data_IF_237127106051
#
_entry.id   IF_237127106051
#
_cell.length_a   1.000
_cell.length_b   1.000
_cell.length_c   1.000
_cell.angle_alpha   90.00
_cell.angle_beta   90.00
_cell.angle_gamma   90.00
#
_symmetry.space_group_name_H-M   'P 1'
#
loop_
_entity.id
_entity.type
_entity.pdbx_description
1 polymer ?
#
# COMPACT_ATOMS: atom_id res chain seq x y z
N UNK A 1 3.33 -18.75 -5.79
CA UNK A 1 3.94 -17.62 -5.80
C UNK A 1 3.30 -16.67 -5.60
N UNK A 2 3.87 -15.59 -4.73
CA UNK A 2 2.98 -14.12 -4.39
C UNK A 2 3.28 -13.09 -5.61
N UNK A 3 2.08 -13.06 -6.03
CA UNK A 3 2.09 -12.29 -6.97
C UNK A 3 1.87 -10.58 -6.62
N UNK A 4 2.23 -9.70 -6.65
CA UNK A 4 2.63 -8.17 -6.42
C UNK A 4 2.93 -7.43 -7.45
N UNK A 5 2.02 -6.46 -7.66
CA UNK A 5 1.59 -5.97 -9.18
C UNK A 5 1.62 -4.20 -8.50
N UNK A 6 2.56 -3.75 -9.34
CA UNK A 6 2.30 -1.84 -9.95
C UNK A 6 1.08 -1.71 -10.65
N UNK A 7 0.20 -0.73 -10.06
CA UNK A 7 -1.09 -0.53 -11.20
C UNK A 7 -0.91 1.12 -11.50
N UNK A 8 -0.73 1.62 -13.13
CA UNK A 8 -0.91 3.00 -13.14
C UNK A 8 -2.27 3.17 -12.81
N UNK A 9 -3.03 4.15 -12.07
CA UNK A 9 -4.05 4.44 -12.25
C UNK A 9 -4.39 5.46 -13.41
N UNK A 10 -5.62 5.80 -14.06
CA UNK A 10 -5.67 6.82 -15.24
C UNK A 10 -5.03 8.14 -14.77
N UNK A 11 -5.65 8.43 -13.37
CA UNK A 11 -5.06 9.67 -12.57
C UNK A 11 -3.92 10.12 -12.56
N UNK A 12 -2.72 9.09 -12.85
CA UNK A 12 -1.19 9.01 -12.91
C UNK A 12 -0.45 8.66 -11.41
N UNK A 13 -1.53 8.27 -10.35
CA UNK A 13 -0.93 7.27 -9.05
C UNK A 13 -0.96 6.72 -9.15
N UNK A 14 -0.40 5.69 -8.42
CA UNK A 14 0.27 4.33 -8.35
C UNK A 14 -0.54 3.81 -7.22
N UNK A 15 -1.04 2.37 -7.69
CA UNK A 15 -1.32 1.34 -6.08
C UNK A 15 -0.58 0.23 -6.67
N UNK A 16 -0.20 -0.30 -5.52
CA UNK A 16 0.82 -1.69 -5.06
C UNK A 16 -0.32 -2.82 -4.80
N UNK A 17 -0.46 -3.61 -5.23
CA UNK A 17 -1.39 -4.84 -5.28
C UNK A 17 -0.90 -6.34 -4.79
N UNK A 18 -1.18 -6.46 -3.68
CA UNK A 18 -0.84 -7.47 -3.43
C UNK A 18 -1.58 -8.95 -2.83
N UNK A 19 -1.18 -9.84 -3.43
CA UNK A 19 -2.31 -11.54 -3.21
C UNK A 19 -1.87 -11.91 -2.30
N UNK A 20 -0.76 -11.77 -1.39
CA UNK A 20 -0.23 -12.15 -0.25
C UNK A 20 0.28 -11.95 0.93
N UNK A 21 -1.04 -12.14 2.00
CA UNK A 21 -0.57 -12.06 3.39
C UNK A 21 0.59 -11.49 4.19
N UNK A 22 1.93 -12.22 3.73
CA UNK A 22 2.95 -12.13 3.58
C UNK A 22 3.61 -10.60 3.32
N UNK A 23 3.33 -10.79 1.61
CA UNK A 23 3.74 -9.48 1.74
C UNK A 23 3.24 -8.48 1.94
N UNK A 24 1.68 -7.82 2.38
CA UNK A 24 0.95 -7.21 3.58
C UNK A 24 2.11 -6.61 4.66
N UNK A 25 2.29 -8.20 5.03
CA UNK A 25 3.01 -7.78 6.66
C UNK A 25 4.32 -7.27 6.99
N UNK A 26 5.43 -7.72 5.51
CA UNK A 26 6.18 -7.06 5.01
C UNK A 26 6.49 -5.68 5.12
N UNK A 27 5.77 -5.47 3.72
CA UNK A 27 5.22 -3.87 3.83
C UNK A 27 5.11 -3.08 4.81
N UNK A 28 3.63 -3.30 5.42
CA UNK A 28 3.22 -2.68 6.85
C UNK A 28 4.26 -2.55 7.75
N UNK A 29 5.31 -3.28 8.02
CA UNK A 29 6.53 -3.44 8.69
C UNK A 29 6.82 -2.44 8.53
N UNK A 30 7.23 -2.50 7.10
CA UNK A 30 8.48 -1.66 6.91
C UNK A 30 8.05 -0.04 6.79
N UNK A 31 7.01 0.30 6.39
CA UNK A 31 6.32 1.52 6.40
C UNK A 31 6.14 2.14 7.98
N UNK A 32 5.78 0.88 9.10
CA UNK A 32 5.93 1.57 10.14
C UNK A 32 7.27 1.82 10.67
N UNK A 33 7.86 0.83 10.80
CA UNK A 33 9.05 0.99 11.31
C UNK A 33 10.18 0.93 11.10
N UNK A 34 10.49 1.09 9.22
CA UNK A 34 11.38 1.92 8.75
C UNK A 34 11.61 2.98 7.95
N UNK A 35 10.34 3.62 8.08
CA UNK A 35 9.81 5.17 7.34
C UNK A 35 9.27 5.15 8.03
N UNK A 36 8.48 4.99 9.33
CA UNK A 36 8.50 5.97 10.54
C UNK A 36 6.59 6.18 10.13
N UNK A 37 5.83 5.51 9.09
CA UNK A 37 4.30 6.10 9.13
C UNK A 37 3.40 5.06 10.35
N UNK A 38 2.81 6.10 10.83
CA UNK A 38 2.01 6.03 11.91
C UNK A 38 0.04 5.07 11.09
N UNK A 39 -0.32 4.28 11.92
CA UNK A 39 -1.48 4.08 11.42
C UNK A 39 -2.90 4.90 12.16
N UNK A 40 -3.79 5.50 10.80
CA UNK A 40 -4.61 6.42 11.61
C UNK A 40 -6.19 5.91 10.93
N UNK A 41 -6.72 6.31 11.21
CA UNK A 41 -8.67 5.75 10.56
C UNK A 41 -9.48 4.31 11.32
N UNK A 42 -9.79 4.43 11.03
CA UNK A 42 -11.22 3.74 12.10
C UNK A 42 -10.78 2.00 10.77
N UNK A 43 -10.74 0.41 11.71
CA UNK A 43 -10.33 -0.72 11.27
C UNK A 43 -11.84 -0.90 11.63
N UNK A 44 -12.47 -1.15 10.22
CA UNK A 44 -13.88 -1.59 10.06
C UNK A 44 -14.16 -3.07 9.85
N UNK A 45 -14.12 -4.19 10.98
CA UNK A 45 -14.79 -5.01 10.84
C UNK A 45 -16.32 -5.15 10.01
N UNK A 46 -16.65 -4.74 8.86
CA UNK A 46 -18.19 -5.55 8.24
C UNK A 46 -17.70 -6.70 7.15
N UNK A 47 -18.92 -7.38 7.16
CA UNK A 47 -18.94 -8.49 6.54
C UNK A 47 -18.65 -8.18 4.91
N UNK A 48 -18.96 -7.34 4.77
CA UNK A 48 -18.74 -6.73 3.37
C UNK A 48 -17.38 -5.90 2.89
N UNK A 49 -16.51 -6.59 2.56
CA UNK A 49 -15.25 -6.41 1.78
C UNK A 49 -14.63 -5.15 1.21
N UNK A 50 -15.12 -4.27 1.42
CA UNK A 50 -15.39 -3.16 0.96
C UNK A 50 -14.64 -2.23 2.37
N UNK A 51 -14.31 -2.73 3.42
CA UNK A 51 -14.23 -1.57 4.59
C UNK A 51 -12.90 -1.08 4.63
N UNK A 52 -12.40 -0.34 4.75
CA UNK A 52 -11.96 1.06 5.23
C UNK A 52 -10.81 0.52 5.80
N UNK A 53 -9.33 -0.13 5.45
CA UNK A 53 -7.83 -0.28 6.23
C UNK A 53 -7.47 0.92 6.86
N UNK A 54 -6.94 1.08 8.29
CA UNK A 54 -6.31 2.35 8.86
C UNK A 54 -5.16 2.68 7.93
N UNK A 55 -4.99 4.16 7.54
CA UNK A 55 -4.43 4.61 6.34
C UNK A 55 -2.73 4.53 7.31
N UNK A 56 -1.94 4.62 6.13
CA UNK A 56 -0.54 5.30 6.49
C UNK A 56 -0.58 5.97 6.34
N UNK A 57 0.08 7.06 7.57
CA UNK A 57 0.00 8.51 7.96
C UNK A 57 1.45 9.04 8.30
N UNK A 58 2.37 10.03 7.25
CA UNK A 58 3.59 10.26 7.63
C UNK A 58 3.62 11.59 7.43
N UNK A 59 3.41 13.10 8.42
CA UNK A 59 3.62 14.41 7.77
C UNK A 59 2.41 14.26 6.79
N UNK A 60 2.93 15.11 5.43
CA UNK A 60 2.15 15.22 4.74
C UNK A 60 1.73 14.22 3.63
N UNK A 61 2.45 12.53 3.77
CA UNK A 61 2.29 11.65 3.87
C UNK A 61 1.33 10.84 3.53
N UNK A 62 0.13 10.31 2.88
CA UNK A 62 -0.98 9.26 3.21
C UNK A 62 -1.04 8.97 2.01
N UNK A 63 -0.78 7.38 2.76
CA UNK A 63 -1.28 6.10 1.56
C UNK A 63 -2.17 5.31 2.79
N UNK A 64 -3.67 5.32 1.47
CA UNK A 64 -4.55 4.30 1.44
C UNK A 64 -4.14 3.24 1.58
N UNK A 65 -5.23 2.40 2.32
CA UNK A 65 -5.08 1.12 2.73
C UNK A 65 -6.24 0.59 2.13
N UNK A 66 -6.62 -0.78 1.08
CA UNK A 66 -7.85 -1.05 0.84
C UNK A 66 -7.84 -3.09 0.48
N UNK A 67 -8.18 -3.15 0.13
CA UNK A 67 -9.12 -4.56 -0.35
C UNK A 67 -9.94 -4.22 -1.80
N UNK A 68 -9.80 -5.29 -2.58
CA UNK A 68 -10.82 -5.59 -3.52
C UNK A 68 -10.72 -7.09 -4.10
N UNK A 69 -11.85 -7.28 -4.65
CA UNK A 69 -12.08 -8.89 -4.91
C UNK A 69 -10.85 -9.13 -6.20
N UNK A 70 -10.90 -8.21 -6.97
CA UNK A 70 -10.11 -8.52 -7.89
C UNK A 70 -8.56 -8.29 -7.44
N UNK A 71 -8.24 -7.33 -7.37
CA UNK A 71 -6.89 -6.84 -7.16
C UNK A 71 -6.34 -7.39 -5.29
N UNK A 72 -6.57 -7.96 -4.69
CA UNK A 72 -6.12 -7.96 -3.33
C UNK A 72 -6.43 -6.73 -2.37
N UNK A 73 -5.13 -7.09 -1.66
CA UNK A 73 -4.89 -5.92 -0.70
C UNK A 73 -4.29 -5.07 -1.60
N UNK A 74 -4.14 -3.55 -1.56
CA UNK A 74 -3.45 -2.47 -2.21
C UNK A 74 -3.43 -1.23 -1.16
N UNK A 75 -2.14 -0.56 -1.53
CA UNK A 75 -1.21 0.46 -0.87
C UNK A 75 -1.85 1.65 -2.21
N UNK A 76 -2.37 2.57 -1.99
CA UNK A 76 -2.78 4.17 -2.38
C UNK A 76 -2.52 4.80 -2.18
N UNK A 77 -1.57 5.69 -3.62
CA UNK A 77 -1.21 7.04 -3.07
C UNK A 77 -2.26 7.89 -2.40
N UNK A 78 -2.54 9.09 -1.77
CA UNK A 78 -3.66 10.04 -1.46
C UNK A 78 -3.31 11.24 -2.30
N UNK A 79 -2.10 11.35 -1.98
CA UNK A 79 -1.86 13.08 -2.90
C UNK A 79 -0.47 12.68 -3.61
N UNK A 80 0.34 13.75 -4.00
CA UNK A 80 1.46 13.38 -5.38
C UNK A 80 2.60 13.50 -4.71
N UNK A 81 2.72 13.47 -3.35
CA UNK A 81 4.05 13.71 -2.40
C UNK A 81 4.23 12.04 -2.28
N UNK A 82 2.79 11.69 -1.62
CA UNK A 82 2.39 9.99 -1.53
C UNK A 82 2.61 9.38 -2.74
N UNK A 83 2.25 9.62 -3.76
CA UNK A 83 2.93 8.75 -5.06
C UNK A 83 4.33 8.48 -5.28
N UNK A 84 5.35 9.54 -5.16
CA UNK A 84 6.21 9.79 -5.41
C UNK A 84 7.31 8.67 -4.36
N UNK A 85 6.40 8.71 -3.26
CA UNK A 85 6.95 7.72 -2.20
C UNK A 85 6.99 6.26 -2.59
N UNK A 86 5.85 6.41 -3.06
CA UNK A 86 5.18 4.63 -3.48
C UNK A 86 5.73 4.05 -4.43
N UNK A 87 6.23 4.89 -5.17
CA UNK A 87 6.96 4.65 -6.18
C UNK A 87 8.43 4.07 -6.23
N UNK A 88 8.97 4.83 -5.43
CA UNK A 88 10.55 4.71 -4.86
C UNK A 88 10.18 3.21 -3.85
N UNK A 89 9.44 3.09 -2.73
CA UNK A 89 8.92 2.37 -1.97
C UNK A 89 8.55 0.63 -2.49
N UNK A 90 8.01 0.81 -3.88
CA UNK A 90 8.02 -0.11 -4.86
C UNK A 90 8.78 -0.57 -5.45
N UNK A 91 10.02 0.10 -6.19
CA UNK A 91 11.22 -0.22 -6.47
C UNK A 91 12.17 -0.70 -5.15
N UNK A 92 11.91 -0.26 -3.85
CA UNK A 92 13.16 -0.99 -3.26
C UNK A 92 12.80 -2.20 -2.60
N UNK A 93 11.56 -2.22 -2.80
CA UNK A 93 10.98 -3.26 -1.48
C UNK A 93 10.18 -4.11 -2.13
N UNK A 94 9.85 -4.22 -3.57
CA UNK A 94 8.87 -5.34 -4.41
C UNK A 94 9.32 -5.71 -5.54
N UNK A 95 10.01 -5.10 -6.16
CA UNK A 95 10.68 -5.00 -7.56
C UNK A 95 12.14 -5.48 -6.73
N UNK A 96 12.62 -6.43 -6.84
CA UNK A 96 13.78 -7.52 -6.43
C UNK A 96 14.58 -6.28 -7.63
N UNK A 97 16.10 -5.60 -7.27
CA UNK A 97 16.93 -5.42 -8.28
C UNK A 97 17.22 -7.30 -8.88
N UNK A 98 16.86 -7.11 -9.92
CA UNK A 98 17.56 -8.48 -10.40
C UNK A 98 18.89 -8.23 -10.86
N UNK A 99 20.13 -8.43 -9.71
CA UNK A 99 21.44 -8.69 -9.48
C UNK A 99 21.22 -10.16 -10.19
#
# INVERSE_FOLDING_TARGET
MSVSKQLILANGFIAICMDSLWMRFKLSFLLCFKYGFLREGQWSPTENDEMIYAHFVRDNLRILVGWDQRLGHYLLADNQQSNVFLRSFYQDHVMWPSH
#
